data_IF_892239663374
#
_entry.id   IF_892239663374
#
_cell.length_a   1.000
_cell.length_b   1.000
_cell.length_c   1.000
_cell.angle_alpha   90.00
_cell.angle_beta   90.00
_cell.angle_gamma   90.00
#
_symmetry.space_group_name_H-M   'P 1'
#
loop_
_entity.id
_entity.type
_entity.pdbx_description
1 polymer ?
#
# COMPACT_ATOMS: atom_id res chain seq x y z
N UNK A 1 -1.70 -12.01 27.10
CA UNK A 1 -2.54 -11.19 25.84
C UNK A 1 -0.82 -10.66 25.10
N UNK A 2 -1.08 -11.37 24.11
CA UNK A 2 0.64 -11.16 22.94
C UNK A 2 -0.12 -9.88 22.14
N UNK A 3 0.72 -8.89 22.34
CA UNK A 3 0.66 -7.66 22.07
C UNK A 3 0.87 -7.35 20.72
N UNK A 4 -0.25 -7.33 19.62
CA UNK A 4 -0.58 -7.31 18.42
C UNK A 4 0.56 -6.12 17.75
N UNK A 5 1.86 -6.70 17.21
CA UNK A 5 3.12 -6.06 17.09
C UNK A 5 3.28 -6.24 15.28
N UNK A 6 2.59 -6.46 15.02
CA UNK A 6 2.45 -6.02 13.56
C UNK A 6 1.14 -5.26 12.99
N UNK A 7 0.95 -4.05 12.31
CA UNK A 7 -0.15 -2.98 12.03
C UNK A 7 -0.50 -3.69 10.71
N UNK A 8 0.61 -4.05 9.64
CA UNK A 8 -0.12 -4.39 8.83
C UNK A 8 0.91 -5.21 7.43
N UNK A 9 0.95 -5.76 6.84
CA UNK A 9 1.61 -6.52 5.94
C UNK A 9 1.01 -6.39 4.27
N UNK A 10 2.53 -6.20 3.81
CA UNK A 10 2.66 -5.83 1.87
C UNK A 10 3.60 -6.87 1.72
N UNK A 11 2.92 -8.16 1.24
CA UNK A 11 3.71 -9.19 0.64
C UNK A 11 4.45 -9.81 1.95
N UNK A 12 5.65 -9.86 2.08
CA UNK A 12 6.58 -10.03 3.06
C UNK A 12 6.87 -9.23 3.93
N UNK A 13 6.76 -7.97 3.75
CA UNK A 13 6.73 -6.80 3.87
C UNK A 13 6.18 -6.19 5.28
N UNK A 14 6.69 -5.98 7.16
CA UNK A 14 5.61 -6.58 7.79
C UNK A 14 5.88 -4.87 8.54
N UNK A 15 4.65 -4.30 8.63
CA UNK A 15 4.91 -2.80 9.19
C UNK A 15 4.60 -2.69 10.51
N UNK A 16 5.33 -2.56 11.67
CA UNK A 16 5.50 -2.61 12.57
C UNK A 16 6.92 -1.38 13.35
N UNK A 17 5.91 -1.28 15.00
CA UNK A 17 7.16 -0.05 15.53
C UNK A 17 8.93 -0.21 15.03
N UNK A 18 9.22 -1.41 14.96
CA UNK A 18 10.54 -2.02 14.78
C UNK A 18 11.37 -1.80 13.19
N UNK A 19 9.86 -1.20 12.50
CA UNK A 19 10.44 -1.60 10.87
C UNK A 19 9.67 0.12 10.11
N UNK A 20 8.52 -0.09 9.76
CA UNK A 20 8.42 1.31 9.57
C UNK A 20 6.54 1.61 10.17
N UNK A 21 6.73 1.73 11.24
CA UNK A 21 5.15 2.09 11.82
C UNK A 21 4.51 3.47 10.76
N UNK A 22 3.43 2.97 10.69
CA UNK A 22 2.71 4.00 10.07
C UNK A 22 1.80 4.87 10.91
N UNK A 23 1.16 5.92 10.76
CA UNK A 23 0.18 6.92 11.62
C UNK A 23 -1.27 6.85 11.01
N UNK A 24 -1.06 6.97 9.59
CA UNK A 24 -2.63 7.42 9.24
C UNK A 24 -2.24 6.54 7.89
N UNK A 25 -3.63 6.26 7.23
CA UNK A 25 -3.65 5.55 6.37
C UNK A 25 -5.06 6.11 5.35
N UNK A 26 -4.99 6.68 4.75
CA UNK A 26 -6.01 6.47 3.65
C UNK A 26 -6.23 5.85 2.69
N UNK A 27 -7.48 5.43 2.23
CA UNK A 27 -8.36 4.88 1.15
C UNK A 27 -9.04 5.79 0.59
N UNK A 28 -9.00 5.15 -0.86
CA UNK A 28 -10.09 5.74 -2.19
C UNK A 28 -10.47 4.87 -2.84
N UNK A 29 -11.80 4.73 -2.67
CA UNK A 29 -12.36 3.94 -3.57
C UNK A 29 -13.12 4.90 -4.79
N UNK A 30 -12.98 4.41 -6.92
CA UNK A 30 -13.67 4.90 -7.20
C UNK A 30 -14.37 3.98 -8.30
N UNK A 31 -15.99 4.76 -8.40
CA UNK A 31 -17.00 3.53 -9.01
C UNK A 31 -17.17 4.32 -10.36
N UNK A 32 -17.56 3.58 -11.44
CA UNK A 32 -17.28 3.96 -12.68
C UNK A 32 -19.12 3.76 -12.72
N UNK A 33 -19.88 4.97 -13.42
CA UNK A 33 -21.37 4.82 -13.24
C UNK A 33 -21.71 5.93 -14.54
N UNK A 34 -21.44 5.34 -15.45
CA UNK A 34 -21.84 5.81 -16.80
C UNK A 34 -23.51 6.43 -17.21
N UNK A 35 -23.56 7.48 -17.54
CA UNK A 35 -25.58 8.09 -17.45
C UNK A 35 -25.39 8.12 -19.14
N UNK A 36 -26.77 7.53 -19.70
CA UNK A 36 -27.32 8.17 -20.63
C UNK A 36 -28.70 8.67 -20.28
N UNK A 37 -28.62 9.88 -21.49
CA UNK A 37 -29.40 10.74 -21.27
C UNK A 37 -30.65 10.77 -22.05
N UNK A 38 -32.06 10.91 -21.31
CA UNK A 38 -33.37 10.54 -21.74
C UNK A 38 -33.87 11.84 -21.76
N UNK A 39 -35.10 12.20 -22.96
CA UNK A 39 -35.92 12.90 -23.18
C UNK A 39 -36.58 12.77 -22.21
N UNK A 40 -36.75 14.41 -21.39
CA UNK A 40 -37.70 14.51 -20.29
C UNK A 40 -37.80 13.54 -18.96
N UNK A 41 -36.40 13.03 -18.78
CA UNK A 41 -36.23 12.14 -17.68
C UNK A 41 -34.79 12.60 -17.51
N UNK A 42 -34.61 12.49 -15.57
CA UNK A 42 -33.26 12.35 -15.17
C UNK A 42 -32.63 11.14 -15.96
N UNK A 43 -31.36 11.19 -16.48
CA UNK A 43 -30.46 10.16 -17.37
C UNK A 43 -30.37 9.00 -15.99
N UNK A 44 -30.89 7.69 -17.00
CA UNK A 44 -30.41 6.73 -16.12
C UNK A 44 -28.47 6.31 -16.09
N UNK A 45 -28.18 5.83 -15.06
CA UNK A 45 -27.38 5.62 -14.76
C UNK A 45 -27.08 3.80 -14.56
N UNK A 46 -25.74 3.43 -15.34
CA UNK A 46 -25.10 1.94 -15.30
C UNK A 46 -24.34 1.97 -14.31
N UNK A 47 -24.33 0.71 -13.31
CA UNK A 47 -23.19 0.74 -12.59
C UNK A 47 -21.88 -0.33 -13.57
N UNK A 48 -20.84 0.25 -13.97
CA UNK A 48 -19.98 -0.72 -15.02
C UNK A 48 -18.96 -1.14 -13.68
N UNK A 49 -18.96 -0.96 -12.89
CA UNK A 49 -18.25 -1.63 -11.46
C UNK A 49 -17.02 -0.60 -11.18
N UNK A 50 -16.17 -1.15 -10.23
CA UNK A 50 -14.70 -0.27 -9.81
C UNK A 50 -14.19 -0.15 -10.57
N UNK A 51 -13.42 1.50 -10.82
CA UNK A 51 -13.11 2.05 -11.43
C UNK A 51 -11.20 2.15 -11.05
N UNK A 52 -11.04 2.52 -9.63
CA UNK A 52 -9.69 2.44 -9.48
C UNK A 52 -9.82 2.43 -7.44
N UNK A 53 -9.14 1.94 -6.78
CA UNK A 53 -8.44 2.05 -5.23
C UNK A 53 -7.42 2.05 -5.06
N UNK A 54 -6.92 3.33 -4.40
CA UNK A 54 -5.71 3.74 -4.13
C UNK A 54 -5.78 3.63 -2.19
N UNK A 55 -4.46 3.45 -2.00
CA UNK A 55 -4.46 3.50 -0.55
C UNK A 55 -2.97 3.99 -0.15
N UNK A 56 -3.25 5.31 0.68
CA UNK A 56 -2.10 5.72 0.73
C UNK A 56 -2.03 5.72 2.22
N UNK A 57 -0.32 5.36 2.57
CA UNK A 57 0.24 4.75 4.00
C UNK A 57 1.16 5.71 4.11
N UNK A 58 1.07 6.63 5.22
CA UNK A 58 1.83 7.65 5.53
C UNK A 58 2.54 7.53 7.49
N UNK A 59 3.49 8.04 7.54
CA UNK A 59 4.04 7.99 8.80
C UNK A 59 5.45 8.93 9.11
N UNK A 60 6.09 9.38 9.75
CA UNK A 60 7.12 9.83 10.46
C UNK A 60 7.79 8.84 11.34
N UNK A 61 9.42 8.33 11.09
CA UNK A 61 9.97 7.20 11.40
C UNK A 61 11.03 8.28 11.97
N UNK A 62 11.92 8.54 13.38
CA UNK A 62 12.70 8.35 14.06
C UNK A 62 13.82 8.03 13.82
N UNK A 63 14.71 7.71 13.17
CA UNK A 63 15.89 7.03 12.71
C UNK A 63 16.57 6.00 13.88
N UNK A 64 17.33 7.19 15.22
CA UNK A 64 17.78 6.77 16.18
C UNK A 64 17.20 5.91 17.41
N UNK A 65 15.73 6.02 17.19
CA UNK A 65 14.49 5.63 17.91
C UNK A 65 13.90 4.18 17.45
N UNK A 66 13.58 4.33 16.20
CA UNK A 66 12.79 3.77 15.60
C UNK A 66 13.35 2.58 14.50
N UNK A 67 14.58 2.83 14.62
CA UNK A 67 15.46 2.42 13.15
C UNK A 67 14.36 2.83 11.73
N UNK A 68 14.60 2.12 10.61
CA UNK A 68 13.91 2.28 9.30
C UNK A 68 14.15 2.64 7.77
N UNK A 69 15.43 2.88 8.23
CA UNK A 69 16.10 3.49 6.08
C UNK A 69 16.32 2.10 5.70
N UNK A 70 16.86 1.18 5.99
CA UNK A 70 16.91 0.06 5.82
C UNK A 70 15.67 -0.80 5.14
N UNK A 71 14.99 -0.47 6.61
CA UNK A 71 13.24 -0.57 6.32
C UNK A 71 12.38 -0.02 4.68
N UNK A 72 12.60 1.37 4.63
CA UNK A 72 12.56 1.99 3.70
C UNK A 72 13.25 1.60 2.02
N UNK A 73 14.40 0.93 2.10
CA UNK A 73 15.12 0.43 1.05
C UNK A 73 14.27 -0.71 0.52
N UNK A 74 14.31 -1.27 1.38
CA UNK A 74 13.51 -2.92 1.10
C UNK A 74 12.15 -2.86 0.91
N UNK A 75 11.52 -1.35 0.76
CA UNK A 75 10.19 -1.14 0.42
C UNK A 75 10.07 -0.81 -0.98
N UNK A 76 11.73 0.28 -1.87
CA UNK A 76 11.93 0.71 -2.49
C UNK A 76 12.62 -0.30 -3.49
N UNK A 77 12.77 -1.02 -3.32
CA UNK A 77 13.78 -2.15 -3.77
C UNK A 77 12.33 -3.24 -4.51
N UNK A 78 11.34 -3.25 -3.37
CA UNK A 78 9.83 -3.96 -3.86
C UNK A 78 9.31 -3.16 -5.10
N UNK A 79 9.19 -1.52 -4.88
CA UNK A 79 8.90 -1.15 -5.69
C UNK A 79 9.54 -1.27 -7.38
N UNK A 80 10.48 -1.52 -6.96
CA UNK A 80 11.53 -1.99 -7.91
C UNK A 80 11.18 -3.45 -9.16
N UNK A 81 10.56 -4.00 -8.41
CA UNK A 81 10.55 -5.38 -8.99
C UNK A 81 8.98 -5.49 -9.38
N UNK A 82 8.34 -3.94 -9.53
CA UNK A 82 6.85 -4.15 -10.02
C UNK A 82 6.13 -5.35 -9.99
N UNK A 83 6.16 -5.93 -9.08
CA UNK A 83 5.02 -7.00 -8.60
C UNK A 83 4.31 -6.60 -7.90
N UNK A 84 2.40 -7.23 -8.20
CA UNK A 84 2.11 -7.10 -6.86
C UNK A 84 1.96 -7.71 -6.03
N UNK A 85 1.95 -7.10 -4.52
CA UNK A 85 1.76 -7.58 -3.41
C UNK A 85 0.41 -7.81 -2.63
N UNK A 86 0.08 -9.10 -1.71
CA UNK A 86 -1.35 -8.86 -1.08
C UNK A 86 -0.85 -7.95 -0.07
N UNK A 87 -2.03 -7.20 0.27
CA UNK A 87 -2.12 -6.06 1.01
C UNK A 87 -3.13 -6.59 2.25
N UNK A 88 -2.25 -7.28 3.78
CA UNK A 88 -3.32 -7.51 4.52
C UNK A 88 -3.52 -6.86 5.72
N UNK A 89 -4.47 -6.12 6.71
CA UNK A 89 -4.78 -5.80 7.44
C UNK A 89 -4.03 -6.47 8.90
N UNK A 90 -3.12 -6.24 9.80
CA UNK A 90 -2.44 -6.66 10.79
C UNK A 90 -3.74 -6.56 12.10
N UNK A 91 -4.84 -5.66 11.85
CA UNK A 91 -5.86 -5.93 13.61
C UNK A 91 -6.98 -6.83 13.19
N UNK A 92 -7.27 -7.28 11.81
CA UNK A 92 -8.42 -7.92 11.06
C UNK A 92 -7.93 -9.09 10.59
N UNK A 93 -6.83 -9.43 10.27
CA UNK A 93 -6.05 -10.29 9.51
C UNK A 93 -6.80 -10.60 8.31
N UNK A 94 -7.76 -9.12 7.40
CA UNK A 94 -8.54 -9.46 5.92
C UNK A 94 -7.30 -8.97 5.46
N UNK A 95 -7.35 -9.60 3.88
CA UNK A 95 -6.93 -9.67 2.91
C UNK A 95 -7.61 -8.38 2.05
N UNK A 96 -7.12 -7.26 1.99
CA UNK A 96 -7.99 -6.09 1.39
C UNK A 96 -7.44 -5.96 0.11
N UNK A 97 -6.28 -7.06 -0.46
CA UNK A 97 -6.70 -6.97 -1.99
C UNK A 97 -4.94 -7.10 -2.45
N UNK A 98 -4.77 -7.38 -3.54
CA UNK A 98 -3.37 -7.01 -4.70
C UNK A 98 -3.27 -5.75 -4.41
N UNK A 99 -2.02 -5.01 -4.62
CA UNK A 99 -1.53 -3.54 -4.84
C UNK A 99 -0.17 -3.28 -5.29
N UNK A 100 -0.03 -3.12 -5.84
CA UNK A 100 1.54 -2.30 -6.61
C UNK A 100 1.59 -1.09 -5.46
N UNK A 101 2.76 -0.74 -5.77
CA UNK A 101 3.46 0.89 -5.32
C UNK A 101 3.72 1.61 -6.05
N UNK A 102 2.77 2.48 -6.07
CA UNK A 102 3.06 3.53 -7.43
C UNK A 102 4.08 4.50 -6.95
N UNK A 103 3.84 4.92 -5.86
CA UNK A 103 4.86 6.31 -5.42
C UNK A 103 5.51 5.81 -3.93
N UNK A 104 6.74 6.18 -3.60
CA UNK A 104 7.07 6.26 -2.41
C UNK A 104 8.02 7.52 -2.38
N UNK A 105 7.37 8.59 -1.48
CA UNK A 105 8.23 10.11 -1.03
C UNK A 105 8.82 9.74 0.35
N UNK A 106 9.89 10.25 0.49
CA UNK A 106 10.66 10.35 1.92
C UNK A 106 11.18 11.50 1.99
N UNK A 107 10.51 12.38 2.47
CA UNK A 107 10.63 13.77 2.98
C UNK A 107 12.44 13.47 4.49
N UNK A 108 13.30 13.64 4.06
CA UNK A 108 13.92 14.24 5.52
C UNK A 108 14.44 15.87 6.26
N UNK A 109 14.11 15.26 7.25
CA UNK A 109 14.49 16.70 7.97
C UNK A 109 15.11 16.67 9.61
N UNK A 110 15.73 17.67 10.36
CA UNK A 110 16.27 18.06 11.20
C UNK A 110 17.93 16.71 11.52
N UNK A 111 18.79 17.52 10.17
CA UNK A 111 20.13 16.99 10.10
C UNK A 111 20.95 17.00 11.28
N UNK A 112 21.90 15.38 11.58
CA UNK A 112 22.90 15.77 12.47
C UNK A 112 23.88 16.96 11.89
N UNK A 113 25.02 17.01 12.41
CA UNK A 113 26.63 17.75 11.54
C UNK A 113 27.03 16.45 10.81
N UNK A 114 26.97 15.48 10.41
CA UNK A 114 27.52 14.40 10.01
C UNK A 114 26.39 14.18 8.40
N UNK A 115 25.29 14.89 8.30
CA UNK A 115 24.43 14.79 7.14
C UNK A 115 23.15 13.65 7.57
N UNK A 116 23.27 12.66 8.60
CA UNK A 116 21.90 11.91 8.75
C UNK A 116 20.79 12.56 9.59
N UNK A 117 19.85 12.13 8.45
CA UNK A 117 18.51 12.93 9.38
C UNK A 117 17.67 12.24 10.60
N UNK A 118 17.37 12.89 11.53
CA UNK A 118 16.87 12.71 12.70
C UNK A 118 15.34 12.86 12.80
N UNK A 119 14.74 13.17 11.30
CA UNK A 119 13.44 12.75 11.33
C UNK A 119 13.18 12.45 9.30
N UNK A 120 12.26 11.53 9.45
CA UNK A 120 11.89 10.89 7.98
C UNK A 120 10.61 10.89 8.20
N UNK A 121 9.50 11.54 7.25
CA UNK A 121 8.31 11.99 6.73
C UNK A 121 8.03 10.78 5.51
N UNK A 122 7.09 9.71 5.70
CA UNK A 122 6.95 8.60 4.35
C UNK A 122 5.93 8.87 4.15
N UNK A 123 5.69 8.87 2.83
CA UNK A 123 4.17 8.67 2.50
C UNK A 123 4.35 7.57 1.13
N UNK A 124 4.13 6.22 1.21
CA UNK A 124 3.58 5.30 0.19
C UNK A 124 1.95 4.98 -0.38
N UNK A 125 2.43 5.42 -1.78
CA UNK A 125 0.97 5.24 -2.79
C UNK A 125 1.18 4.04 -2.92
N UNK A 126 -0.32 3.26 -2.56
CA UNK A 126 -0.25 1.87 -3.09
C UNK A 126 -1.60 1.60 -4.34
N UNK A 127 -1.85 1.30 -5.45
CA UNK A 127 -2.88 0.93 -6.28
C UNK A 127 -3.06 -0.63 -6.47
N UNK A 128 -4.81 -0.90 -6.15
CA UNK A 128 -5.20 -2.37 -6.62
C UNK A 128 -4.76 -2.61 -7.84
N UNK A 129 -4.44 -3.79 -8.21
CA UNK A 129 -5.00 -4.47 -9.20
C UNK A 129 -5.76 -5.24 -8.81
N UNK A 130 -6.06 -5.82 -10.18
CA UNK A 130 -7.06 -6.63 -10.61
C UNK A 130 -6.49 -7.92 -9.77
N UNK A 131 -7.25 -9.11 -9.59
CA UNK A 131 -6.86 -10.61 -9.20
C UNK A 131 -6.92 -11.48 -9.66
N UNK A 132 -6.47 -10.83 -11.23
CA UNK A 132 -6.20 -12.36 -12.26
C UNK A 132 -5.03 -12.40 -12.14
N UNK A 133 -4.22 -11.76 -12.07
CA UNK A 133 -2.42 -12.09 -11.69
C UNK A 133 -1.98 -13.61 -10.32
N UNK A 134 -3.35 -13.36 -9.47
CA UNK A 134 -3.81 -14.98 -9.28
C UNK A 134 -3.71 -15.97 -9.68
N UNK A 135 -4.52 -15.99 -10.34
CA UNK A 135 -4.46 -17.28 -11.92
C UNK A 135 -2.98 -17.77 -12.42
N UNK A 136 -2.17 -16.53 -12.86
CA UNK A 136 -1.15 -16.77 -13.04
C UNK A 136 0.08 -16.99 -12.43
N UNK A 137 0.30 -16.67 -11.08
CA UNK A 137 1.29 -17.30 -10.27
C UNK A 137 0.99 -18.10 -9.61
N UNK A 138 -0.36 -19.17 -9.25
CA UNK A 138 -0.82 -20.19 -8.92
C UNK A 138 -0.26 -21.03 -9.94
N UNK A 139 -0.55 -20.79 -11.67
CA UNK A 139 -0.62 -21.57 -12.61
C UNK A 139 1.47 -21.56 -12.61
N UNK A 140 2.09 -20.58 -12.74
CA UNK A 140 3.85 -20.53 -12.36
C UNK A 140 4.18 -21.54 -11.07
N UNK A 141 3.73 -21.18 -10.33
CA UNK A 141 3.85 -22.25 -9.09
C UNK A 141 3.49 -23.89 -9.21
N UNK A 142 2.37 -24.08 -9.72
CA UNK A 142 1.64 -25.38 -9.97
C UNK A 142 2.40 -25.89 -11.19
N UNK A 143 3.19 -24.78 -12.10
CA UNK A 143 4.30 -25.57 -13.05
C UNK A 143 5.65 -26.49 -12.77
N UNK A 144 5.65 -25.48 -11.60
CA UNK A 144 6.76 -25.98 -10.94
C UNK A 144 6.86 -27.11 -10.41
N UNK A 145 6.07 -28.16 -9.92
CA UNK A 145 5.41 -28.77 -9.39
C UNK A 145 5.27 -30.28 -9.87
#
# INVERSE_FOLDING_TARGET
MLQNSAMMCLGLFVFMRQTVPYQETSRELSWNHPTNSVVGKLPRTQFTGKASETMTISGTLIPELTGGRLSLTALELMAEQGKPYPLIDGATFMVLGWFVIENISVQSSLFFGDGAPRRLDFSLSLKRVDDSMMTEISDDIMSLL
#
